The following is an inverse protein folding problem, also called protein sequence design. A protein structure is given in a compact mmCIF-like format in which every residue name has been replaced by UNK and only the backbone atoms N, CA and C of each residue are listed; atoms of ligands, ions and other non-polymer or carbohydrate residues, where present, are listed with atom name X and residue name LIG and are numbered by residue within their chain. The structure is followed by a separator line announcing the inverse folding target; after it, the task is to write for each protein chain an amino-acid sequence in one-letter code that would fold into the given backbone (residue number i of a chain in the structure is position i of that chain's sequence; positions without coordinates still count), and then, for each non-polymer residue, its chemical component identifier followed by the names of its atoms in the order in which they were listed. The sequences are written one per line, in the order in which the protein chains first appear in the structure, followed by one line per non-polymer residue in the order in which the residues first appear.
data_IF_363278458126
#
_entry.id   IF_363278458126
#
_cell.length_a   1.000
_cell.length_b   1.000
_cell.length_c   1.000
_cell.angle_alpha   90.00
_cell.angle_beta   90.00
_cell.angle_gamma   90.00
#
_symmetry.space_group_name_H-M   'P 1'
#
loop_
_entity.id
_entity.type
_entity.pdbx_description
1 polymer ?
#
# COMPACT_ATOMS: atom_id res chain seq x y z
N UNK A 1 13.57 -15.59 4.77
CA UNK A 1 12.59 -14.62 4.38
C UNK A 1 12.66 -13.89 5.56
N UNK A 2 12.60 -12.67 5.25
CA UNK A 2 12.81 -11.52 6.31
C UNK A 2 11.39 -10.94 6.63
N UNK A 3 10.68 -10.83 7.79
CA UNK A 3 9.33 -9.90 7.50
C UNK A 3 9.64 -8.75 8.66
N UNK A 4 9.29 -7.44 8.44
CA UNK A 4 9.13 -6.59 9.44
C UNK A 4 7.50 -6.25 10.00
N UNK A 5 7.54 -6.26 11.00
CA UNK A 5 6.07 -5.86 11.57
C UNK A 5 5.97 -4.33 11.99
N UNK A 6 5.24 -3.83 11.41
CA UNK A 6 4.65 -2.29 11.79
C UNK A 6 3.69 -2.33 12.41
N UNK A 7 3.20 -1.52 13.39
CA UNK A 7 2.00 -0.90 14.03
C UNK A 7 2.04 0.35 14.76
N UNK A 8 0.93 0.95 14.51
CA UNK A 8 0.20 2.23 14.44
C UNK A 8 -0.66 2.13 15.88
N UNK A 9 0.18 2.87 16.81
CA UNK A 9 -0.88 2.45 18.23
C UNK A 9 -1.84 3.58 18.08
N UNK A 10 -2.58 2.63 19.41
CA UNK A 10 -4.01 3.66 19.28
C UNK A 10 -3.85 5.12 19.85
N UNK A 11 -2.89 5.38 20.36
CA UNK A 11 -2.84 6.72 20.84
C UNK A 11 -1.92 7.80 19.77
N UNK A 12 -1.54 7.16 18.88
CA UNK A 12 -0.88 8.05 18.18
C UNK A 12 -1.17 9.16 17.32
N UNK A 13 -2.59 9.32 17.11
CA UNK A 13 -2.63 10.49 17.09
C UNK A 13 -2.24 10.67 15.16
N UNK A 14 -1.70 9.96 14.43
CA UNK A 14 -1.34 9.70 13.02
C UNK A 14 -1.61 8.72 12.52
N UNK A 15 -1.59 8.87 10.82
CA UNK A 15 -1.81 7.88 10.16
C UNK A 15 -0.16 7.52 9.68
N UNK A 16 0.23 5.92 9.75
CA UNK A 16 1.57 5.34 8.98
C UNK A 16 0.88 5.16 7.79
N UNK A 17 2.30 5.37 6.96
CA UNK A 17 1.62 5.15 5.32
C UNK A 17 3.16 3.93 4.84
N UNK A 18 2.58 3.32 4.35
CA UNK A 18 3.80 2.44 4.16
C UNK A 18 4.02 2.36 2.77
N UNK A 19 5.31 2.50 2.00
CA UNK A 19 5.11 2.36 0.71
C UNK A 19 6.09 1.61 0.31
N UNK A 20 5.48 0.63 -0.63
CA UNK A 20 6.55 -0.76 -1.26
C UNK A 20 6.84 -0.30 -2.56
N UNK A 21 7.93 -0.28 -3.20
CA UNK A 21 8.33 -0.38 -4.34
C UNK A 21 9.09 -1.15 -4.83
N UNK A 22 8.96 -2.42 -5.95
CA UNK A 22 10.11 -3.15 -6.60
C UNK A 22 9.56 -2.92 -8.31
N UNK A 23 10.50 -3.36 -8.78
CA UNK A 23 10.16 -3.87 -10.37
C UNK A 23 9.41 -2.92 -11.11
N UNK A 24 9.23 -1.70 -10.47
CA UNK A 24 8.64 -0.45 -11.29
C UNK A 24 7.06 -0.17 -10.80
N UNK A 25 6.54 -1.82 -9.57
CA UNK A 25 5.42 -1.07 -8.93
C UNK A 25 5.36 -0.56 -8.01
N UNK A 26 4.45 -0.23 -6.95
CA UNK A 26 4.33 0.71 -5.92
C UNK A 26 2.80 0.03 -5.38
N UNK A 27 2.86 0.34 -3.96
CA UNK A 27 2.06 -0.97 -2.94
C UNK A 27 1.84 0.08 -2.07
N UNK A 28 0.93 0.67 -1.79
CA UNK A 28 0.21 1.85 -0.46
C UNK A 28 -0.41 1.05 0.40
N UNK A 29 -0.11 1.06 1.93
CA UNK A 29 -1.14 0.74 2.93
C UNK A 29 -0.99 2.01 4.00
N UNK A 30 -2.23 2.07 4.26
CA UNK A 30 -2.03 3.39 5.09
C UNK A 30 -2.89 2.12 6.70
N UNK A 31 -2.08 3.10 7.92
CA UNK A 31 -2.15 2.43 9.28
C UNK A 31 -2.98 3.32 9.83
N UNK A 32 -4.22 3.26 10.21
CA UNK A 32 -4.54 3.64 11.38
C UNK A 32 -4.48 3.83 12.67
N UNK A 33 -4.63 4.54 13.88
CA UNK A 33 -4.03 3.69 15.14
C UNK A 33 -5.17 2.63 15.35
N UNK A 34 -4.25 2.07 15.90
CA UNK A 34 -4.78 0.80 16.80
C UNK A 34 -4.29 -0.16 15.40
N UNK A 35 -4.28 -0.02 14.31
CA UNK A 35 -3.77 -0.77 13.03
C UNK A 35 -2.47 -1.62 12.74
N UNK A 36 -2.16 -2.57 12.40
CA UNK A 36 -0.62 -3.24 11.72
C UNK A 36 -0.67 -3.86 10.57
N UNK A 37 0.38 -3.92 10.13
CA UNK A 37 1.11 -4.51 8.99
C UNK A 37 1.89 -5.79 9.39
N UNK A 38 2.36 -6.82 8.59
CA UNK A 38 3.60 -7.61 8.53
C UNK A 38 3.58 -7.28 6.73
N UNK A 39 5.36 -7.04 6.74
CA UNK A 39 5.71 -6.28 5.21
C UNK A 39 6.86 -7.40 5.01
N UNK A 40 6.81 -7.89 3.88
CA UNK A 40 7.67 -8.48 3.76
C UNK A 40 9.04 -7.94 3.27
N UNK A 41 10.31 -8.23 3.57
CA UNK A 41 11.77 -7.67 2.95
C UNK A 41 12.32 -8.44 1.89
N UNK A 42 12.71 -7.86 0.59
CA UNK A 42 13.61 -8.43 0.04
C UNK A 42 14.64 -7.30 -0.90
N UNK A 43 15.63 -8.23 -0.84
CA UNK A 43 16.74 -6.90 -1.99
C UNK A 43 16.58 -6.22 -2.73
N UNK A 44 15.15 -6.35 -3.43
CA UNK A 44 14.83 -6.00 -4.88
C UNK A 44 14.06 -4.86 -4.46
N UNK A 45 13.34 -4.95 -3.16
CA UNK A 45 12.18 -3.66 -2.94
C UNK A 45 12.84 -2.87 -1.73
N UNK A 46 12.10 -1.40 -2.09
CA UNK A 46 12.21 -0.27 -0.98
C UNK A 46 10.98 0.03 -0.37
N UNK A 47 11.18 -0.03 1.02
CA UNK A 47 10.09 -0.09 2.01
C UNK A 47 10.32 1.57 2.61
N UNK A 48 9.78 2.23 2.24
CA UNK A 48 9.48 3.68 3.50
C UNK A 48 7.97 3.69 4.32
N UNK A 49 8.53 4.27 5.22
CA UNK A 49 7.49 4.43 6.15
C UNK A 49 7.22 6.06 6.38
N UNK A 50 6.41 6.26 6.57
CA UNK A 50 6.07 8.25 6.54
C UNK A 50 4.53 8.04 7.79
N UNK A 51 4.82 8.90 8.88
CA UNK A 51 4.01 9.29 9.50
C UNK A 51 3.26 10.86 9.28
N UNK A 52 1.84 10.49 9.16
CA UNK A 52 1.13 11.87 8.70
C UNK A 52 0.12 12.58 9.96
N UNK A 53 0.28 13.24 10.46
CA UNK A 53 -0.59 13.74 11.58
C UNK A 53 -2.37 13.84 10.89
N UNK A 54 -2.75 13.23 11.94
CA UNK A 54 -4.29 13.22 11.28
C UNK A 54 -5.39 14.72 11.25
N UNK A 55 -4.66 15.47 11.96
CA UNK A 55 -5.37 16.74 12.15
C UNK A 55 -5.04 17.31 10.45
N UNK A 56 -3.60 17.07 9.86
CA UNK A 56 -3.39 17.66 8.63
C UNK A 56 -4.08 16.91 7.21
N UNK A 57 -4.42 15.28 7.53
CA UNK A 57 -5.16 14.56 6.42
C UNK A 57 -6.47 15.32 6.31
N UNK A 58 -7.00 16.04 7.25
CA UNK A 58 -8.01 16.85 6.45
C UNK A 58 -7.75 17.80 5.16
N UNK A 59 -6.57 17.84 4.71
CA UNK A 59 -6.28 18.32 3.14
C UNK A 59 -5.90 16.94 2.61
N UNK A 60 -6.84 16.42 1.98
CA UNK A 60 -6.52 15.63 0.98
C UNK A 60 -6.52 14.06 0.99
N UNK A 61 -8.13 13.81 1.22
CA UNK A 61 -8.93 12.49 0.67
C UNK A 61 -9.24 12.65 -1.07
N UNK A 62 -8.21 12.33 -1.69
CA UNK A 62 -8.36 12.12 -3.44
C UNK A 62 -8.58 10.58 -3.85
N UNK A 63 -10.23 10.61 -3.40
CA UNK A 63 -10.61 9.30 -4.39
C UNK A 63 -10.70 7.90 -2.96
N UNK A 64 -11.83 8.12 -2.15
CA UNK A 64 -12.62 7.00 -1.70
C UNK A 64 -13.62 6.60 -2.95
N UNK A 65 -13.38 7.26 -3.98
CA UNK A 65 -14.59 6.68 -5.16
C UNK A 65 -14.20 5.65 -6.09
N UNK A 66 -12.93 5.54 -6.28
CA UNK A 66 -12.19 4.44 -7.09
C UNK A 66 -11.82 2.89 -7.00
N UNK A 67 -12.31 2.39 -6.01
CA UNK A 67 -12.03 0.90 -5.64
C UNK A 67 -13.22 -0.21 -6.05
N UNK A 68 -13.85 0.50 -7.38
CA UNK A 68 -14.98 -0.57 -7.65
C UNK A 68 -14.73 -1.00 -9.11
N UNK A 69 -13.74 -0.61 -9.67
CA UNK A 69 -13.52 -0.91 -11.14
C UNK A 69 -12.21 -1.39 -11.95
N UNK A 70 -11.59 -2.00 -10.96
CA UNK A 70 -10.42 -2.57 -11.71
C UNK A 70 -10.02 -4.42 -10.76
N UNK A 71 -10.83 -4.94 -11.10
CA UNK A 71 -11.11 -6.64 -11.53
C UNK A 71 -11.17 -6.52 -13.15
N UNK A 72 -10.12 -7.31 -13.37
CA UNK A 72 -10.59 -7.99 -14.88
C UNK A 72 -9.66 -7.52 -16.10
N UNK A 73 -8.26 -6.87 -15.91
CA UNK A 73 -7.76 -6.80 -17.45
C UNK A 73 -6.07 -7.62 -17.49
N UNK A 74 -6.66 -8.74 -17.80
CA UNK A 74 -5.51 -9.74 -18.65
C UNK A 74 -5.07 -8.97 -19.74
N UNK A 75 -3.82 -9.12 -19.67
CA UNK A 75 -2.70 -8.57 -21.01
C UNK A 75 -3.45 -9.12 -22.40
N UNK A 76 -4.37 -8.76 -23.38
CA UNK A 76 -4.43 -9.60 -24.15
C UNK A 76 -3.46 -10.11 -24.88
N UNK A 77 -2.43 -9.85 -24.83
CA UNK A 77 -1.40 -10.34 -25.59
C UNK A 77 -1.04 -12.00 -25.43
N UNK A 78 -1.83 -12.60 -24.58
CA UNK A 78 -1.07 -13.83 -24.04
C UNK A 78 -2.78 -15.06 -24.66
N UNK A 79 -3.49 -14.46 -25.25
CA UNK A 79 -4.82 -15.10 -26.00
C UNK A 79 -3.63 -16.08 -26.96
N UNK A 80 -3.45 -17.09 -26.75
CA UNK A 80 -2.68 -18.02 -27.74
C UNK A 80 -3.26 -18.27 -28.73
N UNK A 81 -3.07 -18.36 -30.13
CA UNK A 81 -3.32 -18.86 -31.26
C UNK A 81 -3.58 -20.34 -30.59
N UNK A 82 -4.74 -21.16 -30.93
CA UNK A 82 -5.19 -22.53 -31.11
C UNK A 82 -5.49 -22.01 -32.21
N UNK A 83 -5.35 -23.52 -33.29
CA UNK A 83 -5.85 -23.20 -34.75
C UNK A 83 -7.38 -23.70 -34.92
#
# INVERSE_FOLDING_TARGET
MTVIFVENAVESGNIVKIIETFGGHTIRRELRPGENARVSVSRYKSIVVEEVSLNDSTAQLPGADRWQGQSDTWPSFLQRRCG
#
